data_IF_109751792873
#
_entry.id   IF_109751792873
#
_cell.length_a   1.000
_cell.length_b   1.000
_cell.length_c   1.000
_cell.angle_alpha   90.00
_cell.angle_beta   90.00
_cell.angle_gamma   90.00
#
_symmetry.space_group_name_H-M   'P 1'
#
loop_
_entity.id
_entity.type
_entity.pdbx_description
1 polymer ?
#
# COMPACT_ATOMS: atom_id res chain seq x y z
N UNK A 1 -12.52 -15.63 13.53
CA UNK A 1 -11.69 -15.93 12.17
C UNK A 1 -12.39 -14.70 11.14
N UNK A 2 -11.55 -14.18 10.45
CA UNK A 2 -12.02 -13.79 8.93
C UNK A 2 -11.91 -14.62 8.07
N UNK A 3 -12.68 -14.19 6.76
CA UNK A 3 -12.45 -15.14 5.79
C UNK A 3 -11.15 -14.04 5.19
N UNK A 4 -10.42 -15.01 3.79
CA UNK A 4 -9.26 -13.98 3.51
C UNK A 4 -10.15 -12.70 2.75
N UNK A 5 -11.14 -12.65 2.28
CA UNK A 5 -11.50 -11.48 1.51
C UNK A 5 -12.00 -10.21 3.10
N UNK A 6 -12.15 -10.98 4.02
CA UNK A 6 -12.86 -9.71 4.95
C UNK A 6 -11.23 -9.51 5.40
N UNK A 7 -10.09 -10.11 5.85
CA UNK A 7 -8.72 -9.26 5.63
C UNK A 7 -8.41 -8.36 4.75
N UNK A 8 -8.51 -8.74 2.91
CA UNK A 8 -7.85 -7.64 2.02
C UNK A 8 -9.38 -6.22 2.37
N UNK A 9 -10.21 -6.58 2.76
CA UNK A 9 -11.34 -5.48 2.69
C UNK A 9 -10.98 -4.49 4.06
N UNK A 10 -10.06 -5.14 5.39
CA UNK A 10 -9.55 -4.15 5.85
C UNK A 10 -8.43 -4.15 5.73
N UNK A 11 -7.50 -4.43 4.94
CA UNK A 11 -6.35 -3.82 4.60
C UNK A 11 -6.72 -2.42 3.68
N UNK A 12 -7.66 -2.56 2.40
CA UNK A 12 -7.65 -1.87 1.75
C UNK A 12 -8.28 -0.45 2.58
N UNK A 13 -9.21 -0.32 3.19
CA UNK A 13 -9.94 0.15 4.27
C UNK A 13 -8.70 1.03 5.12
N UNK A 14 -7.57 0.17 6.04
CA UNK A 14 -6.77 1.38 6.76
C UNK A 14 -5.96 1.36 5.81
N UNK A 15 -5.38 1.37 4.40
CA UNK A 15 -4.75 1.67 3.77
C UNK A 15 -5.17 2.92 3.41
N UNK A 16 -6.26 2.85 2.82
CA UNK A 16 -7.23 4.28 2.28
C UNK A 16 -7.06 5.27 2.82
N UNK A 17 -7.39 4.70 4.63
CA UNK A 17 -7.31 6.25 5.46
C UNK A 17 -6.20 6.39 5.56
N UNK A 18 -4.97 5.62 5.80
CA UNK A 18 -3.50 6.14 5.58
C UNK A 18 -3.09 7.07 5.04
N UNK A 19 -3.17 6.88 3.29
CA UNK A 19 -3.33 7.82 2.36
C UNK A 19 -4.36 9.04 3.00
N UNK A 20 -5.15 9.07 2.89
CA UNK A 20 -5.97 10.05 3.03
C UNK A 20 -5.68 10.67 4.66
N UNK A 21 -5.10 10.36 5.50
CA UNK A 21 -4.91 11.20 6.99
C UNK A 21 -3.44 11.80 6.89
N UNK A 22 -2.52 10.43 6.14
CA UNK A 22 -1.24 10.74 6.17
C UNK A 22 -0.21 11.44 4.98
N UNK A 23 -1.12 11.42 3.98
CA UNK A 23 -0.51 12.03 2.41
C UNK A 23 -1.95 12.90 2.04
N UNK A 24 -2.71 13.38 2.88
CA UNK A 24 -3.80 14.07 2.33
C UNK A 24 -4.40 13.94 1.27
N UNK A 25 -4.69 13.10 0.63
CA UNK A 25 -5.40 12.30 -0.25
C UNK A 25 -5.33 10.40 -0.70
N UNK A 26 -6.61 10.29 -0.53
CA UNK A 26 -7.34 9.06 -0.88
C UNK A 26 -6.77 8.64 -2.33
N UNK A 27 -6.76 6.85 -2.48
CA UNK A 27 -6.51 6.63 -3.80
C UNK A 27 -7.62 6.70 -4.81
N UNK A 28 -7.08 6.68 -5.59
CA UNK A 28 -8.98 6.19 -6.70
C UNK A 28 -9.64 5.09 -6.58
N UNK A 29 -8.55 3.90 -6.81
CA UNK A 29 -9.09 2.78 -6.21
C UNK A 29 -7.75 2.02 -5.75
N UNK A 30 -8.55 0.95 -4.81
CA UNK A 30 -7.45 0.06 -3.61
C UNK A 30 -7.96 -1.68 -3.66
N UNK A 31 -6.86 -2.20 -3.96
CA UNK A 31 -7.00 -3.13 -4.07
C UNK A 31 -5.95 -4.13 -3.00
N UNK A 32 -6.31 -5.39 -2.42
CA UNK A 32 -5.50 -5.91 -1.50
C UNK A 32 -5.68 -7.49 -2.08
N UNK A 33 -4.37 -8.16 -1.90
CA UNK A 33 -4.18 -9.54 -2.35
C UNK A 33 -3.66 -10.22 -1.22
N UNK A 34 -3.87 -11.30 -0.43
CA UNK A 34 -3.68 -12.31 0.32
C UNK A 34 -3.29 -13.42 -0.50
N UNK A 35 -1.33 -13.68 -0.43
CA UNK A 35 -0.99 -14.56 -1.82
C UNK A 35 -0.06 -15.58 -0.19
N UNK A 36 -0.54 -16.89 0.54
CA UNK A 36 0.72 -17.27 1.18
C UNK A 36 0.84 -16.22 2.42
N UNK A 37 1.94 -15.99 2.77
CA UNK A 37 2.73 -15.16 3.80
C UNK A 37 2.49 -13.28 3.03
N UNK A 38 2.29 -13.55 1.97
CA UNK A 38 2.19 -12.33 0.77
C UNK A 38 1.18 -10.91 1.33
N UNK A 39 1.48 -9.79 1.52
CA UNK A 39 0.23 -9.13 1.65
C UNK A 39 0.46 -8.40 0.38
N UNK A 40 -0.04 -8.05 -0.93
CA UNK A 40 0.29 -7.18 -1.82
C UNK A 40 -1.04 -6.51 -1.65
N UNK A 41 -0.61 -5.00 -1.88
CA UNK A 41 -1.92 -3.80 -1.81
C UNK A 41 -1.71 -2.96 -3.33
N UNK A 42 -2.22 -2.78 -4.03
CA UNK A 42 -2.30 -2.45 -5.00
C UNK A 42 -2.84 -0.78 -4.63
N UNK A 43 -2.16 0.47 -4.81
CA UNK A 43 -3.61 1.92 -5.15
C UNK A 43 -3.34 2.70 -6.32
N UNK A 44 -4.24 3.06 -7.10
CA UNK A 44 -3.92 3.67 -7.96
C UNK A 44 -4.49 5.24 -8.23
N UNK A 45 -4.19 6.22 -8.75
CA UNK A 45 -4.46 7.57 -8.64
C UNK A 45 -3.93 8.33 -7.40
N UNK A 46 -2.73 7.61 -7.01
CA UNK A 46 -2.12 8.36 -6.13
C UNK A 46 -1.43 9.69 -5.85
N UNK A 47 -1.01 9.85 -6.86
CA UNK A 47 0.06 10.62 -7.48
C UNK A 47 -1.06 12.63 -7.64
N UNK A 48 -0.83 13.32 -6.85
CA UNK A 48 -1.46 14.88 -6.43
C UNK A 48 -1.41 15.01 -8.45
N UNK A 49 -2.28 16.65 -8.13
CA UNK A 49 -1.58 17.40 -9.58
C UNK A 49 0.18 17.81 -9.66
N UNK A 50 -0.04 18.40 -8.35
CA UNK A 50 1.74 18.88 -8.46
C UNK A 50 2.88 17.88 -8.90
N UNK A 51 2.52 16.34 -8.23
CA UNK A 51 3.67 15.39 -8.55
C UNK A 51 3.48 15.15 -9.98
N UNK A 52 2.28 14.97 -10.17
CA UNK A 52 2.05 15.06 -11.55
C UNK A 52 2.86 15.88 -12.84
N UNK A 53 2.87 17.52 -12.07
CA UNK A 53 3.41 18.38 -12.89
C UNK A 53 5.17 18.47 -13.16
N UNK A 54 5.00 18.26 -11.72
CA UNK A 54 6.73 17.60 -11.79
C UNK A 54 7.62 17.01 -12.28
N UNK A 55 7.27 15.34 -12.03
CA UNK A 55 7.02 14.50 -13.05
C UNK A 55 6.97 14.67 -14.67
N UNK A 56 6.53 16.06 -15.40
CA UNK A 56 6.20 16.08 -17.02
C UNK A 56 7.51 17.50 -17.14
N UNK A 57 7.15 18.33 -15.69
CA UNK A 57 8.32 19.57 -16.18
C UNK A 57 9.68 19.91 -16.01
N UNK A 58 10.44 18.91 -15.33
CA UNK A 58 11.76 18.63 -14.77
C UNK A 58 12.32 17.86 -16.49
N UNK A 59 13.17 17.72 -16.46
CA UNK A 59 14.39 16.39 -17.41
C UNK A 59 13.90 14.98 -16.54
N UNK A 60 13.01 14.46 -17.01
CA UNK A 60 12.27 13.53 -17.21
C UNK A 60 12.88 12.50 -15.20
N UNK A 61 14.09 12.05 -15.82
CA UNK A 61 14.99 11.59 -14.94
C UNK A 61 14.58 12.30 -12.91
N UNK A 62 15.30 13.18 -13.28
CA UNK A 62 15.37 14.39 -11.90
C UNK A 62 13.63 14.48 -11.18
N UNK A 63 13.26 14.66 -11.83
CA UNK A 63 11.70 14.77 -11.42
C UNK A 63 10.70 13.72 -10.89
N UNK A 64 11.30 12.44 -11.53
CA UNK A 64 11.04 10.82 -11.31
C UNK A 64 11.81 10.66 -9.82
N UNK A 65 12.91 10.54 -9.59
CA UNK A 65 13.40 10.17 -9.02
C UNK A 65 13.63 11.11 -7.60
N UNK A 66 13.35 12.41 -7.77
CA UNK A 66 13.03 12.95 -6.31
C UNK A 66 11.64 12.58 -5.71
N UNK A 67 10.37 12.38 -6.73
CA UNK A 67 9.53 11.72 -6.11
C UNK A 67 9.48 10.55 -5.43
N UNK A 68 9.97 9.42 -6.18
CA UNK A 68 10.37 8.29 -5.91
C UNK A 68 11.02 8.75 -4.08
N UNK A 69 11.99 9.61 -4.48
CA UNK A 69 13.09 9.84 -2.98
C UNK A 69 12.19 9.70 -1.88
N UNK A 70 11.30 11.10 -2.10
CA UNK A 70 10.17 11.55 -1.10
C UNK A 70 9.17 10.81 -0.61
N UNK A 71 8.87 9.67 -1.69
CA UNK A 71 7.89 8.50 -1.48
C UNK A 71 8.56 7.65 -0.79
N UNK A 72 10.12 7.12 -0.84
CA UNK A 72 10.49 6.65 -0.27
C UNK A 72 10.11 7.05 1.52
N UNK A 73 11.06 8.23 1.29
CA UNK A 73 10.73 8.84 3.30
C UNK A 73 10.14 8.64 3.81
N UNK A 74 8.27 9.77 3.09
CA UNK A 74 7.39 9.15 3.89
C UNK A 74 6.77 7.80 4.16
N UNK A 75 7.13 6.48 3.38
CA UNK A 75 7.04 5.23 3.70
C UNK A 75 7.77 4.89 4.99
N UNK A 76 9.02 5.20 4.91
CA UNK A 76 9.90 4.70 6.16
C UNK A 76 9.29 5.35 7.18
N UNK A 77 8.77 6.69 7.28
CA UNK A 77 8.35 7.56 8.27
C UNK A 77 6.91 6.97 9.15
N UNK A 78 5.84 6.40 7.88
CA UNK A 78 5.11 5.63 7.85
C UNK A 78 5.02 4.15 8.40
N UNK A 79 6.01 3.34 8.51
CA UNK A 79 6.48 2.01 8.69
C UNK A 79 5.90 1.49 9.93
N UNK A 80 5.95 1.73 10.92
CA UNK A 80 5.55 1.39 12.01
C UNK A 80 3.63 1.73 11.65
N UNK A 81 3.47 2.59 11.56
CA UNK A 81 1.76 2.44 11.62
C UNK A 81 0.98 1.77 10.66
N UNK A 82 1.71 1.07 9.47
CA UNK A 82 0.99 0.40 8.66
C UNK A 82 1.71 -0.96 9.33
N UNK A 83 3.02 -1.10 9.60
CA UNK A 83 3.09 -2.71 10.00
C UNK A 83 2.07 -2.85 11.29
N UNK A 84 1.66 -1.97 12.28
CA UNK A 84 0.81 -2.59 12.97
C UNK A 84 -0.62 -2.14 12.66
N UNK A 85 -1.14 -1.54 11.59
CA UNK A 85 -2.72 -1.83 10.83
C UNK A 85 -2.47 -3.08 10.30
N UNK A 86 -1.53 -4.02 9.22
CA UNK A 86 -1.57 -4.61 9.14
C UNK A 86 -1.61 -5.74 9.99
N UNK A 87 -0.74 -5.88 11.01
CA UNK A 87 -1.07 -6.98 11.84
C UNK A 87 -2.23 -7.03 12.81
N UNK A 88 -3.23 -5.99 12.95
CA UNK A 88 -4.54 -5.69 13.31
C UNK A 88 -5.12 -6.54 12.31
N UNK A 89 -4.95 -6.26 11.04
CA UNK A 89 -6.10 -7.24 10.03
C UNK A 89 -5.76 -8.32 10.48
N UNK A 90 -4.63 -8.92 9.90
CA UNK A 90 -4.26 -10.30 9.74
C UNK A 90 -3.77 -11.11 10.67
N UNK A 91 -3.55 -9.93 12.29
CA UNK A 91 -3.13 -11.26 13.74
C UNK A 91 -1.60 -11.57 13.61
N UNK A 92 -0.87 -11.59 12.05
CA UNK A 92 0.18 -11.89 11.98
C UNK A 92 1.84 -10.54 11.95
N UNK A 93 2.63 -10.89 13.33
CA UNK A 93 3.74 -10.15 12.61
C UNK A 93 4.17 -9.75 11.21
N UNK A 94 4.67 -8.46 10.70
CA UNK A 94 5.41 -8.07 9.15
C UNK A 94 6.66 -8.38 9.64
N UNK A 95 7.20 -8.97 8.85
CA UNK A 95 8.32 -9.47 8.45
C UNK A 95 9.52 -8.01 7.88
N UNK A 96 8.91 -7.55 6.87
CA UNK A 96 8.92 -6.43 5.86
C UNK A 96 7.91 -5.70 5.01
N UNK A 97 8.41 -4.63 4.27
CA UNK A 97 7.96 -3.92 3.76
C UNK A 97 8.68 -3.37 2.69
N UNK A 98 7.99 -3.42 1.39
CA UNK A 98 8.47 -3.16 0.14
C UNK A 98 7.24 -1.99 -0.58
N UNK A 99 7.94 -1.35 -1.60
CA UNK A 99 7.09 -0.52 -2.39
C UNK A 99 7.46 0.23 -3.35
N UNK A 100 7.17 0.40 -4.22
CA UNK A 100 7.31 1.06 -5.72
C UNK A 100 5.99 1.88 -6.06
N UNK A 101 6.32 3.39 -6.79
CA UNK A 101 5.65 3.82 -7.18
C UNK A 101 5.95 4.28 -8.88
N UNK A 102 4.89 4.36 -9.86
CA UNK A 102 4.99 4.65 -10.99
C UNK A 102 4.28 5.91 -11.43
N UNK A 103 5.53 6.47 -12.17
CA UNK A 103 5.44 8.10 -12.26
C UNK A 103 4.81 8.10 -13.46
N UNK A 104 4.53 7.24 -14.18
CA UNK A 104 4.16 7.13 -15.52
C UNK A 104 2.41 6.87 -15.28
N UNK A 105 1.86 5.85 -14.69
CA UNK A 105 0.40 5.36 -14.64
C UNK A 105 -0.07 5.87 -13.14
N UNK A 106 0.76 6.42 -12.03
CA UNK A 106 0.57 6.66 -10.99
C UNK A 106 -0.07 5.85 -10.17
N UNK A 107 0.14 4.44 -10.47
CA UNK A 107 0.10 3.34 -9.33
C UNK A 107 1.34 3.18 -8.20
N UNK A 108 0.71 2.67 -7.13
CA UNK A 108 1.90 2.57 -6.30
C UNK A 108 1.11 0.74 -5.62
N UNK A 109 2.51 0.23 -5.36
CA UNK A 109 2.23 -1.27 -5.07
C UNK A 109 2.97 -1.38 -3.70
N UNK A 110 2.36 -1.98 -2.50
CA UNK A 110 3.06 -1.72 -1.33
C UNK A 110 3.01 -3.48 -0.90
N UNK A 111 3.84 -4.14 -0.73
CA UNK A 111 4.20 -5.58 -0.68
C UNK A 111 4.68 -5.28 1.03
N UNK A 112 3.84 -6.78 1.97
CA UNK A 112 4.45 -7.13 2.96
C UNK A 112 4.84 -8.34 3.25
N UNK A 113 5.49 -8.53 3.56
CA UNK A 113 6.00 -10.07 3.88
C UNK A 113 5.46 -10.47 5.59
N UNK A 114 4.89 -11.41 5.91
CA UNK A 114 4.54 -11.52 7.13
C UNK A 114 4.80 -13.02 7.79
N UNK A 115 5.00 -13.00 8.92
CA UNK A 115 6.13 -14.52 9.40
C UNK A 115 5.70 -15.75 9.13
N UNK A 116 4.09 -15.81 8.61
CA UNK A 116 3.21 -17.01 8.50
C UNK A 116 2.14 -16.65 7.57
N UNK A 117 1.53 -17.72 6.72
CA UNK A 117 -0.07 -17.36 6.00
C UNK A 117 -0.76 -17.05 7.50
N UNK A 118 -1.74 -15.83 7.45
CA UNK A 118 -2.87 -15.54 7.72
C UNK A 118 -3.72 -16.80 8.56
N UNK A 119 -4.50 -17.14 9.75
CA UNK A 119 -5.56 -17.92 9.64
C UNK A 119 -6.27 -17.47 9.25
N UNK A 120 -7.27 -18.09 8.37
CA UNK A 120 -8.38 -17.58 7.88
C UNK A 120 -9.77 -18.55 7.37
N UNK A 121 -10.55 -18.41 7.77
CA UNK A 121 -11.96 -19.55 7.25
C UNK A 121 -12.13 -19.26 5.78
N UNK A 122 -12.21 -20.51 4.95
CA UNK A 122 -12.91 -20.65 3.84
C UNK A 122 -13.86 -20.14 3.66
N UNK A 123 -14.32 -19.67 2.71
CA UNK A 123 -15.80 -19.61 2.64
C UNK A 123 -16.66 -20.54 1.89
N UNK A 124 -17.43 -21.26 2.20
CA UNK A 124 -18.15 -22.34 1.63
C UNK A 124 -18.96 -21.56 0.17
N UNK A 125 -17.89 -22.20 -1.16
CA UNK A 125 -18.87 -21.76 -2.25
C UNK A 125 -20.11 -22.14 -1.93
N UNK A 126 -21.13 -21.35 -2.95
CA UNK A 126 -22.15 -21.70 -2.89
C UNK A 126 -22.39 -22.13 -4.36
#
# INVERSE_FOLDING_TARGET
MKTQGEIEAAICQGMSRFEQDYMGRGPKNIHAHLIGDLLVVRLEGVLTAAEQQLVKSLPSAKGRDLLKEVRTQLMEAARSLMEAMVQEATGVKVLSLHHDISTVTGEEVVLFTLAQAPPFREMKKR
#
